data_IF_615644187647
#
_entry.id   IF_615644187647
#
_cell.length_a   1.000
_cell.length_b   1.000
_cell.length_c   1.000
_cell.angle_alpha   90.00
_cell.angle_beta   90.00
_cell.angle_gamma   90.00
#
_symmetry.space_group_name_H-M   'P 1'
#
loop_
_entity.id
_entity.type
_entity.pdbx_description
1 polymer ?
#
# COMPACT_ATOMS: atom_id res chain seq x y z
N UNK A 1 10.10 -15.42 -5.54
CA UNK A 1 8.97 -14.40 -6.01
C UNK A 1 9.26 -12.89 -5.19
N UNK A 2 9.05 -12.00 -6.04
CA UNK A 2 8.90 -10.60 -5.28
C UNK A 2 7.57 -10.39 -4.56
N UNK A 3 7.64 -10.14 -3.62
CA UNK A 3 6.62 -9.47 -2.82
C UNK A 3 5.67 -8.27 -3.21
N UNK A 4 4.88 -8.17 -3.29
CA UNK A 4 3.77 -7.19 -3.66
C UNK A 4 2.95 -6.67 -2.60
N UNK A 5 2.72 -4.70 -2.88
CA UNK A 5 1.90 -4.59 -2.53
C UNK A 5 1.18 -3.98 -3.17
N UNK A 6 -0.30 -4.11 -3.02
CA UNK A 6 -1.06 -3.51 -3.71
C UNK A 6 -1.97 -2.15 -2.84
N UNK A 7 -1.98 -0.98 -3.41
CA UNK A 7 -2.35 -0.03 -2.76
C UNK A 7 -3.80 0.75 -3.04
N UNK A 8 -3.72 0.51 -5.10
CA UNK A 8 -4.68 1.05 -5.81
C UNK A 8 -6.19 0.39 -5.43
N UNK A 9 -6.70 1.04 -4.90
CA UNK A 9 -8.15 0.18 -3.71
C UNK A 9 -7.90 -0.03 -2.23
N UNK A 10 -8.22 -1.70 -2.24
CA UNK A 10 -7.96 -2.25 -0.83
C UNK A 10 -6.64 -2.46 -0.44
N UNK A 11 -6.16 -2.43 0.26
CA UNK A 11 -4.60 -2.59 0.77
C UNK A 11 -4.74 -3.83 0.71
N UNK A 12 -3.80 -5.23 0.18
CA UNK A 12 -3.04 -6.32 -0.26
C UNK A 12 -2.12 -6.30 -0.14
N UNK A 13 -1.44 -7.24 0.52
CA UNK A 13 -0.26 -8.15 0.42
C UNK A 13 -0.49 -9.32 -1.18
N UNK A 14 0.49 -9.20 -1.84
CA UNK A 14 1.13 -10.65 -2.90
C UNK A 14 2.09 -11.07 -2.59
N UNK A 15 2.26 -12.18 -1.48
CA UNK A 15 3.46 -12.62 -1.10
C UNK A 15 3.42 -13.87 -2.67
N UNK A 16 2.94 -14.64 -2.99
CA UNK A 16 2.51 -15.59 -3.44
C UNK A 16 2.05 -15.50 -4.90
N UNK A 17 2.11 -16.22 -5.94
CA UNK A 17 1.56 -15.57 -7.17
C UNK A 17 -0.12 -16.98 -7.70
N UNK A 18 0.34 -17.43 -6.61
CA UNK A 18 -0.34 -19.09 -6.65
C UNK A 18 -1.82 -18.71 -5.60
N UNK A 19 -1.63 -17.83 -4.74
CA UNK A 19 -2.12 -17.25 -3.40
C UNK A 19 -3.44 -16.22 -3.99
N UNK A 20 -4.81 -15.77 -3.81
CA UNK A 20 -4.91 -14.65 -3.50
C UNK A 20 -4.52 -13.80 -3.02
N UNK A 21 -4.66 -12.18 -3.42
CA UNK A 21 -4.04 -11.12 -2.37
C UNK A 21 -4.32 -11.26 -0.87
N UNK A 22 -3.73 -11.56 0.03
CA UNK A 22 -4.23 -11.43 1.25
C UNK A 22 -4.53 -9.47 1.85
N UNK A 23 -5.55 -9.47 2.25
CA UNK A 23 -6.09 -7.99 2.60
C UNK A 23 -5.12 -7.80 4.20
N UNK A 24 -4.48 -6.49 3.54
CA UNK A 24 -3.86 -5.85 5.15
C UNK A 24 -4.79 -5.22 6.06
N UNK A 25 -4.71 -5.21 7.51
CA UNK A 25 -5.51 -5.37 8.13
C UNK A 25 -5.21 -3.96 8.44
N UNK A 26 -6.40 -2.81 9.43
CA UNK A 26 -6.04 -1.17 9.08
C UNK A 26 -5.85 -0.42 10.55
N UNK A 27 -4.34 -1.12 10.90
CA UNK A 27 -4.21 -1.26 12.15
C UNK A 27 -2.76 -0.04 12.21
N UNK A 28 -2.39 0.58 13.02
CA UNK A 28 -1.21 1.76 13.02
C UNK A 28 -0.12 0.95 12.72
N UNK A 29 0.57 -0.51 13.01
CA UNK A 29 1.86 -0.70 12.40
C UNK A 29 1.43 -0.80 10.91
N UNK A 30 0.66 -1.87 10.72
CA UNK A 30 0.70 -2.26 9.09
C UNK A 30 0.16 -0.48 8.07
N UNK A 31 -0.36 0.60 8.76
CA UNK A 31 -0.47 1.86 8.33
C UNK A 31 0.87 2.34 8.14
N UNK A 32 1.68 2.24 9.03
CA UNK A 32 3.20 2.86 8.87
C UNK A 32 3.70 2.58 7.55
N UNK A 33 4.08 0.66 7.59
CA UNK A 33 4.25 -0.23 6.57
C UNK A 33 3.61 0.14 5.33
N UNK A 34 2.38 0.63 4.97
CA UNK A 34 1.47 1.57 3.76
C UNK A 34 2.15 2.54 3.64
N UNK A 35 2.33 3.46 4.42
CA UNK A 35 2.67 4.48 4.18
C UNK A 35 3.98 5.24 4.09
N UNK A 36 5.02 3.92 4.58
CA UNK A 36 6.52 3.62 3.51
C UNK A 36 6.58 3.06 2.38
N UNK A 37 5.68 2.25 2.16
CA UNK A 37 5.60 1.58 0.70
C UNK A 37 4.92 2.92 -0.61
N UNK A 38 4.05 3.77 -0.30
CA UNK A 38 3.59 4.80 -0.88
C UNK A 38 4.39 5.73 -1.11
N UNK A 39 5.53 5.79 -0.57
CA UNK A 39 6.63 6.83 -0.31
C UNK A 39 7.59 6.21 -1.30
N UNK A 40 8.28 4.55 -1.20
CA UNK A 40 9.33 4.30 -1.48
C UNK A 40 10.77 5.30 -0.84
N UNK A 41 10.85 5.82 0.01
CA UNK A 41 11.71 6.86 0.07
C UNK A 41 11.88 6.93 1.69
N UNK A 42 13.03 7.31 1.69
CA UNK A 42 13.92 7.74 3.05
C UNK A 42 12.97 8.51 3.96
N UNK A 43 12.42 8.25 4.68
CA UNK A 43 12.00 8.86 5.50
C UNK A 43 12.61 8.77 7.53
N UNK A 44 12.87 9.93 7.58
CA UNK A 44 13.36 10.43 9.30
C UNK A 44 12.41 10.02 10.14
N UNK A 45 13.10 9.61 11.31
CA UNK A 45 11.83 8.87 12.51
C UNK A 45 11.49 9.74 12.63
N UNK A 46 11.90 11.13 13.29
CA UNK A 46 11.60 12.14 13.98
C UNK A 46 9.80 12.25 13.36
N UNK A 47 9.96 12.66 12.24
CA UNK A 47 8.78 13.02 11.43
C UNK A 47 7.83 12.02 11.26
N UNK A 48 8.12 10.54 10.96
CA UNK A 48 6.96 9.53 11.49
C UNK A 48 6.85 9.60 12.81
N UNK A 49 7.57 9.33 13.94
CA UNK A 49 7.02 9.63 15.40
C UNK A 49 6.18 10.71 15.63
N UNK A 50 6.14 12.24 15.14
CA UNK A 50 5.42 13.29 14.96
C UNK A 50 4.10 12.73 14.52
N UNK A 51 4.25 12.16 13.24
CA UNK A 51 3.49 11.56 12.53
C UNK A 51 1.74 10.89 12.66
N UNK A 52 2.34 9.80 13.94
CA UNK A 52 1.71 9.12 14.36
C UNK A 52 1.78 9.07 15.87
N UNK A 53 1.78 9.82 16.80
CA UNK A 53 1.77 10.42 17.77
C UNK A 53 2.11 11.83 17.70
N UNK A 54 0.88 12.67 17.83
CA UNK A 54 0.96 13.90 17.60
C UNK A 54 1.11 15.10 18.91
N UNK A 55 0.95 14.30 19.90
CA UNK A 55 1.08 14.28 21.62
C UNK A 55 2.49 13.77 22.33
N UNK A 56 3.00 14.78 22.98
CA UNK A 56 4.11 13.87 24.53
C UNK A 56 5.49 14.50 24.22
N UNK A 57 6.12 14.20 25.20
CA UNK A 57 7.74 14.56 25.15
C UNK A 57 8.36 14.05 24.02
N UNK A 58 9.28 14.63 23.34
CA UNK A 58 10.16 13.69 22.48
C UNK A 58 10.61 12.42 22.66
N UNK A 59 10.96 12.19 23.87
CA UNK A 59 11.34 10.77 24.32
C UNK A 59 10.48 9.89 24.57
N UNK A 60 9.01 10.25 24.56
CA UNK A 60 7.64 9.22 24.48
C UNK A 60 7.33 9.07 23.04
N UNK A 61 7.49 9.97 22.18
CA UNK A 61 7.14 10.10 20.77
C UNK A 61 8.08 8.99 19.66
N UNK A 62 9.53 8.88 20.27
CA UNK A 62 10.49 8.17 19.76
C UNK A 62 9.86 6.39 19.82
N UNK A 63 9.98 6.53 21.98
CA UNK A 63 9.48 5.40 22.46
C UNK A 63 8.22 4.54 21.39
N UNK A 64 7.11 5.41 21.48
CA UNK A 64 5.64 5.03 20.99
C UNK A 64 6.53 4.64 19.09
N UNK A 65 7.19 5.18 18.28
CA UNK A 65 7.63 4.25 16.84
C UNK A 65 8.54 3.30 17.16
N UNK A 66 9.30 3.36 18.22
CA UNK A 66 9.88 2.35 18.71
C UNK A 66 9.45 0.95 18.64
N UNK A 67 8.29 1.09 19.37
CA UNK A 67 6.63 -0.01 19.79
C UNK A 67 6.32 -0.31 18.38
N UNK A 68 5.92 0.42 17.53
CA UNK A 68 5.14 0.46 16.71
C UNK A 68 5.71 -0.18 15.13
N UNK A 69 7.21 -0.06 14.95
CA UNK A 69 8.09 -0.76 14.02
C UNK A 69 8.12 -1.96 14.61
N UNK A 70 8.53 -1.96 15.88
CA UNK A 70 8.64 -3.57 16.72
C UNK A 70 7.59 -4.75 16.06
N UNK A 71 6.19 -3.79 16.46
CA UNK A 71 5.00 -4.25 15.73
C UNK A 71 5.01 -4.44 14.67
N UNK A 72 5.06 -3.90 13.53
CA UNK A 72 5.03 -3.48 12.12
C UNK A 72 6.72 -5.06 11.75
N UNK A 73 7.18 -5.36 12.03
CA UNK A 73 8.17 -6.15 11.97
C UNK A 73 7.43 -7.49 12.08
N UNK A 74 6.20 -7.78 12.36
CA UNK A 74 5.58 -8.90 12.14
C UNK A 74 4.49 -9.80 10.64
N UNK A 75 4.75 -8.36 10.39
CA UNK A 75 4.38 -8.68 8.40
C UNK A 75 5.21 -9.95 7.71
N UNK A 76 4.58 -10.23 7.21
CA UNK A 76 5.39 -11.07 5.99
C UNK A 76 6.19 -10.13 4.89
N UNK A 77 5.79 -8.75 4.60
CA UNK A 77 6.73 -7.81 4.13
C UNK A 77 7.74 -7.00 4.78
N UNK A 78 7.97 -7.27 6.51
CA UNK A 78 8.55 -6.18 6.89
C UNK A 78 10.01 -7.02 6.45
N UNK A 79 10.47 -7.92 6.05
CA UNK A 79 11.59 -8.53 5.18
C UNK A 79 12.40 -7.31 4.20
N UNK A 80 11.33 -6.31 3.71
CA UNK A 80 11.59 -5.38 2.58
C UNK A 80 11.58 -3.80 3.54
N UNK A 81 11.77 -3.98 4.67
CA UNK A 81 11.82 -3.07 5.69
C UNK A 81 13.28 -2.46 5.80
N UNK A 82 14.03 -1.52 5.69
CA UNK A 82 15.15 -0.88 5.44
C UNK A 82 15.64 0.14 6.60
N UNK A 83 16.53 0.03 7.58
CA UNK A 83 16.36 1.12 8.73
C UNK A 83 17.87 1.62 8.66
N UNK A 84 18.09 2.29 8.91
CA UNK A 84 19.11 3.39 9.19
C UNK A 84 19.07 4.05 10.68
N UNK A 85 20.00 4.71 11.30
CA UNK A 85 20.01 5.42 12.71
C UNK A 85 19.08 6.12 12.71
N UNK A 86 18.59 7.05 11.72
CA UNK A 86 17.39 8.10 11.93
C UNK A 86 16.59 8.01 10.54
N UNK A 87 16.66 7.62 9.82
CA UNK A 87 16.01 7.59 8.46
C UNK A 87 15.49 5.74 8.10
N UNK A 88 13.98 5.50 7.83
CA UNK A 88 13.48 3.79 7.52
C UNK A 88 13.04 4.00 5.87
N UNK A 89 12.82 2.65 5.13
CA UNK A 89 12.66 3.11 3.76
C UNK A 89 11.52 1.73 3.92
N UNK A 90 10.96 1.83 2.96
CA UNK A 90 10.12 0.17 2.41
C UNK A 90 10.35 -0.28 1.19
N UNK A 91 11.20 -0.93 1.26
CA UNK A 91 11.91 -1.00 -0.41
C UNK A 91 10.98 -2.24 -1.09
N UNK A 92 9.94 -2.00 -1.30
CA UNK A 92 8.65 -2.96 -2.03
C UNK A 92 7.99 -2.60 -3.11
N UNK A 93 7.87 -3.76 -4.16
CA UNK A 93 7.01 -3.35 -5.50
C UNK A 93 6.03 -2.36 -4.92
N UNK A 94 5.22 -1.81 -5.01
CA UNK A 94 4.02 -0.55 -5.32
C UNK A 94 3.06 -0.97 -6.67
N UNK A 95 1.41 -1.47 -6.68
CA UNK A 95 0.92 -0.54 -7.83
C UNK A 95 0.90 0.30 -8.39
N UNK A 96 0.73 1.18 -6.68
CA UNK A 96 1.11 2.63 -7.35
C UNK A 96 2.40 3.41 -7.97
N UNK A 97 3.29 2.74 -7.82
CA UNK A 97 4.98 3.07 -7.79
C UNK A 97 4.62 2.30 -9.44
N UNK A 98 4.27 1.54 -9.85
CA UNK A 98 4.14 0.50 -11.39
C UNK A 98 3.25 2.03 -12.38
N UNK A 99 1.99 2.33 -11.60
CA UNK A 99 1.32 3.40 -12.28
C UNK A 99 1.73 4.50 -12.23
N UNK A 100 2.45 5.44 -11.27
CA UNK A 100 3.30 6.50 -11.78
C UNK A 100 4.65 6.13 -12.79
N UNK A 101 5.47 5.31 -12.54
CA UNK A 101 6.72 5.15 -13.59
C UNK A 101 5.58 4.72 -15.34
N UNK A 102 4.55 4.57 -14.89
CA UNK A 102 3.49 4.73 -16.74
C UNK A 102 3.22 5.60 -16.66
N UNK A 103 2.52 6.93 -16.31
CA UNK A 103 2.18 7.97 -16.20
C UNK A 103 3.16 8.97 -17.31
N UNK A 104 4.95 8.56 -16.48
CA UNK A 104 6.25 9.45 -16.83
C UNK A 104 6.20 8.82 -18.66
N UNK A 105 6.01 7.78 -18.48
CA UNK A 105 6.06 6.79 -19.90
C UNK A 105 5.45 7.23 -21.23
N UNK A 106 4.29 7.92 -20.90
CA UNK A 106 3.23 8.34 -21.98
C UNK A 106 2.55 7.18 -22.40
N UNK A 107 2.46 6.21 -22.20
CA UNK A 107 1.81 4.68 -22.50
C UNK A 107 0.17 5.02 -21.74
N UNK A 108 -0.61 5.45 -22.10
CA UNK A 108 -1.88 6.15 -21.69
C UNK A 108 -2.83 5.00 -21.84
N UNK A 109 -3.08 4.25 -22.86
CA UNK A 109 -3.93 3.78 -23.36
C UNK A 109 -4.12 2.42 -22.70
N UNK A 110 -3.04 1.52 -22.21
CA UNK A 110 -2.86 0.23 -21.59
C UNK A 110 -2.91 0.36 -20.53
N UNK A 111 -3.41 1.49 -19.96
CA UNK A 111 -3.29 1.43 -18.35
C UNK A 111 -4.97 1.97 -17.64
N UNK A 112 -5.30 2.30 -17.51
CA UNK A 112 -6.85 2.75 -17.28
C UNK A 112 -7.44 0.77 -16.91
N UNK A 113 -7.15 0.65 -17.52
CA UNK A 113 -7.46 -0.99 -17.53
C UNK A 113 -7.39 -1.62 -16.12
N UNK A 114 -5.80 -1.66 -15.96
CA UNK A 114 -4.79 -2.10 -14.44
C UNK A 114 -5.69 -1.53 -13.45
N UNK A 115 -5.93 0.22 -13.26
CA UNK A 115 -6.44 0.98 -12.61
C UNK A 115 -7.47 0.35 -11.74
N UNK A 116 -8.50 0.10 -12.89
CA UNK A 116 -9.97 -0.05 -12.73
C UNK A 116 -10.04 -1.49 -12.55
N UNK A 117 -9.33 -2.55 -12.63
CA UNK A 117 -9.37 -3.69 -12.33
C UNK A 117 -9.15 -3.67 -10.76
N UNK A 118 -7.99 -3.38 -10.23
CA UNK A 118 -7.19 -2.56 -8.78
C UNK A 118 -8.41 -2.36 -7.82
N UNK A 119 -9.14 -1.43 -8.69
CA UNK A 119 -9.81 -0.52 -8.34
C UNK A 119 -11.58 -1.45 -7.81
N UNK A 120 -11.97 -1.86 -8.77
CA UNK A 120 -13.06 -3.10 -9.35
C UNK A 120 -13.30 -4.17 -7.55
N UNK A 121 -11.59 -4.49 -7.61
CA UNK A 121 -11.49 -5.61 -7.07
C UNK A 121 -11.49 -5.49 -5.28
N UNK A 122 -11.25 -4.11 -5.09
CA UNK A 122 -11.52 -3.30 -3.58
C UNK A 122 -12.56 -3.04 -3.50
N UNK A 123 -13.40 -2.59 -4.48
CA UNK A 123 -14.81 -2.26 -3.68
C UNK A 123 -15.42 -4.11 -3.98
N UNK A 124 -15.43 -4.80 -3.01
CA UNK A 124 -16.31 -6.02 -2.97
C UNK A 124 -16.86 -5.54 -1.56
N UNK A 125 -17.77 -4.51 -1.59
CA UNK A 125 -18.88 -4.59 -0.70
C UNK A 125 -20.04 -5.20 -1.62
N UNK A 126 -20.91 -6.58 -0.59
CA UNK A 126 -22.48 -6.85 -0.78
C UNK A 126 -23.39 -6.08 -1.18
N UNK A 127 -23.57 -7.06 -2.21
CA UNK A 127 -24.75 -6.18 -2.98
C UNK A 127 -24.95 -5.72 -3.99
N UNK A 128 -24.29 -5.57 -5.24
CA UNK A 128 -25.90 -5.61 -6.53
C UNK A 128 -25.27 -5.22 -7.66
N UNK A 129 -25.41 -6.11 -8.38
CA UNK A 129 -25.12 -6.85 -10.02
C UNK A 129 -25.38 -5.67 -10.79
N UNK A 130 -24.33 -5.30 -11.92
CA UNK A 130 -24.09 -4.85 -12.95
C UNK A 130 -24.36 -5.59 -13.94
N UNK A 131 -25.91 -5.61 -13.79
CA UNK A 131 -26.08 -6.21 -15.22
C UNK A 131 -26.95 -4.89 -16.05
N UNK A 132 -26.36 -4.54 -17.21
CA UNK A 132 -26.28 -3.24 -17.73
C UNK A 132 -26.12 -3.97 -19.50
N UNK A 133 -27.08 -4.14 -20.55
CA UNK A 133 -27.09 -4.33 -21.50
C UNK A 133 -26.50 -3.71 -22.20
N UNK A 134 -25.41 -3.80 -23.34
CA UNK A 134 -25.30 -2.89 -24.78
C UNK A 134 -25.20 -3.67 -25.62
N UNK A 135 -26.80 -4.19 -25.68
CA UNK A 135 -26.99 -4.26 -27.71
C UNK A 135 -28.05 -3.98 -27.83
N UNK A 136 -28.07 -2.27 -28.68
CA UNK A 136 -28.66 -1.75 -29.09
C UNK A 136 -29.13 -1.51 -30.83
N UNK A 137 -30.20 -2.23 -31.12
CA UNK A 137 -30.55 -2.50 -32.04
C UNK A 137 -30.27 -1.44 -33.58
N UNK A 138 -29.92 -2.04 -34.26
CA UNK A 138 -29.89 -1.13 -35.97
C UNK A 138 -30.90 -2.07 -36.23
N UNK A 139 -32.07 -0.74 -36.62
CA UNK A 139 -33.06 -0.82 -37.81
C UNK A 139 -32.89 -0.37 -39.47
#
# INVERSE_FOLDING_TARGET
MPIELRLLGMPAVQTNSSQPPQIIPNTKPALLMLYLAYTGEWIHRASLASMFQSFGSDSSVRRYLRVLLNRARAFPWAQTLEIESERLRLSVITDVQRFRAAIAAQQWSNRLCLARENVARGVRRSGSACAGSLVGTRA
#
